data_IF_299974061048
#
_entry.id   IF_299974061048
#
_cell.length_a   1.000
_cell.length_b   1.000
_cell.length_c   1.000
_cell.angle_alpha   90.00
_cell.angle_beta   90.00
_cell.angle_gamma   90.00
#
_symmetry.space_group_name_H-M   'P 1'
#
loop_
_entity.id
_entity.type
_entity.pdbx_description
1 polymer ?
#
# COMPACT_ATOMS: atom_id res chain seq x y z
N UNK A 1 7.85 8.36 15.53
CA UNK A 1 8.17 8.51 16.98
C UNK A 1 8.83 7.89 18.18
N UNK A 2 9.20 6.41 17.31
CA UNK A 2 9.66 5.77 18.14
C UNK A 2 11.29 6.13 17.80
N UNK A 3 12.29 6.56 16.17
CA UNK A 3 13.29 6.93 16.10
C UNK A 3 13.34 8.10 17.15
N UNK A 4 12.61 8.97 17.70
CA UNK A 4 12.91 9.99 18.42
C UNK A 4 13.12 10.02 19.69
N UNK A 5 11.78 8.41 20.50
CA UNK A 5 12.30 8.77 21.50
C UNK A 5 13.60 7.81 21.73
N UNK A 6 14.37 7.06 20.89
CA UNK A 6 15.60 6.57 20.64
C UNK A 6 16.40 7.55 21.07
N UNK A 7 16.43 8.62 20.87
CA UNK A 7 17.38 10.15 20.57
C UNK A 7 17.51 10.40 22.63
N UNK A 8 16.10 9.97 23.36
CA UNK A 8 15.77 10.99 24.95
C UNK A 8 16.90 10.00 26.11
N UNK A 9 16.47 10.87 26.84
CA UNK A 9 17.03 10.60 28.13
C UNK A 9 18.65 9.26 27.96
N UNK A 10 17.98 7.96 28.63
CA UNK A 10 19.22 7.25 28.60
C UNK A 10 19.22 6.09 27.44
N UNK A 11 17.77 6.07 26.31
CA UNK A 11 17.94 5.42 25.37
C UNK A 11 19.29 5.53 24.62
N UNK A 12 20.11 6.75 24.13
CA UNK A 12 21.33 6.51 23.60
C UNK A 12 22.79 5.74 23.60
N UNK A 13 22.25 5.62 25.29
CA UNK A 13 23.14 4.74 25.63
C UNK A 13 22.93 3.08 25.45
N UNK A 14 21.75 2.84 24.99
CA UNK A 14 21.30 1.36 24.56
C UNK A 14 21.46 1.53 22.88
N UNK A 15 21.07 2.66 21.95
CA UNK A 15 21.60 2.89 20.97
C UNK A 15 22.52 2.60 20.41
N UNK A 16 24.18 3.12 21.67
CA UNK A 16 25.41 3.01 21.39
C UNK A 16 25.93 1.06 21.26
N UNK A 17 24.84 0.55 22.12
CA UNK A 17 25.40 -1.20 21.66
C UNK A 17 24.97 -1.82 20.82
N UNK A 18 23.73 -0.72 19.79
CA UNK A 18 23.32 -1.90 18.55
C UNK A 18 23.57 -0.84 17.46
N UNK A 19 23.47 0.17 17.21
CA UNK A 19 24.21 0.94 15.95
C UNK A 19 25.59 1.53 16.55
N UNK A 20 26.00 1.57 15.14
CA UNK A 20 27.67 1.67 14.91
C UNK A 20 28.17 3.00 14.72
N UNK A 21 26.90 3.84 14.91
CA UNK A 21 26.89 5.25 14.81
C UNK A 21 26.53 5.78 15.92
N UNK A 22 25.57 5.41 16.52
CA UNK A 22 24.70 5.53 17.74
C UNK A 22 23.25 6.30 17.41
N UNK A 23 22.90 7.83 18.22
CA UNK A 23 21.72 8.49 17.45
C UNK A 23 22.19 9.14 16.24
N UNK A 24 23.39 9.62 15.82
CA UNK A 24 23.67 10.54 14.98
C UNK A 24 22.94 11.15 13.80
N UNK A 25 22.27 9.85 13.31
CA UNK A 25 21.22 9.86 12.09
C UNK A 25 19.63 9.58 12.72
N UNK A 26 19.29 9.13 13.71
CA UNK A 26 18.12 8.39 14.29
C UNK A 26 17.35 9.18 13.72
N UNK A 27 17.03 10.99 14.21
CA UNK A 27 16.05 11.77 13.95
C UNK A 27 15.73 11.62 12.27
N UNK A 28 17.07 12.05 11.28
CA UNK A 28 16.76 11.73 10.15
C UNK A 28 15.88 10.40 9.59
N UNK A 29 16.01 9.18 10.11
CA UNK A 29 15.59 7.82 9.71
C UNK A 29 14.02 8.10 10.72
N UNK A 30 13.61 8.60 11.84
CA UNK A 30 12.27 8.82 12.02
C UNK A 30 11.60 9.82 11.31
N UNK A 31 12.13 10.86 10.82
CA UNK A 31 11.41 11.86 10.10
C UNK A 31 11.27 11.18 8.60
N UNK A 32 11.89 10.81 7.73
CA UNK A 32 11.80 9.48 6.79
C UNK A 32 10.49 8.60 6.40
N UNK A 33 10.84 7.53 7.89
CA UNK A 33 10.18 6.51 8.35
C UNK A 33 8.49 6.92 8.56
N UNK A 34 8.51 8.08 9.58
CA UNK A 34 7.34 8.98 9.64
C UNK A 34 6.52 9.30 8.66
N UNK A 35 7.07 9.79 7.40
CA UNK A 35 6.59 10.46 6.71
C UNK A 35 5.51 9.31 5.48
N UNK A 36 6.94 8.19 5.14
CA UNK A 36 6.34 7.10 4.54
C UNK A 36 4.88 6.46 5.01
N UNK A 37 5.64 5.85 6.76
CA UNK A 37 4.45 5.21 7.31
C UNK A 37 2.84 6.39 7.44
N UNK A 38 3.03 7.69 7.41
CA UNK A 38 2.02 8.71 6.91
C UNK A 38 1.00 8.40 5.59
N UNK A 39 2.09 8.84 4.16
CA UNK A 39 1.90 7.99 3.48
C UNK A 39 0.88 6.69 3.51
N UNK A 40 1.51 5.84 3.91
CA UNK A 40 0.99 4.39 3.66
C UNK A 40 -0.44 4.33 4.60
N UNK A 41 -0.73 5.60 5.84
CA UNK A 41 -1.57 5.53 6.70
C UNK A 41 -2.98 5.99 5.72
N UNK A 42 -2.81 7.18 4.92
CA UNK A 42 -3.49 8.11 4.97
C UNK A 42 -4.22 7.56 3.21
N UNK A 43 -3.52 6.50 2.34
CA UNK A 43 -4.03 5.94 1.52
C UNK A 43 -4.90 4.45 1.70
N UNK A 44 -4.76 3.97 2.95
CA UNK A 44 -5.13 3.21 3.89
C UNK A 44 -6.74 3.67 4.36
N UNK A 45 -6.60 4.63 4.66
CA UNK A 45 -7.59 5.66 4.82
C UNK A 45 -8.63 6.06 3.94
N UNK A 46 -8.02 6.41 2.82
CA UNK A 46 -8.69 6.75 1.29
C UNK A 46 -9.61 5.26 1.35
N UNK A 47 -8.85 4.31 1.31
CA UNK A 47 -9.18 3.01 0.96
C UNK A 47 -10.53 2.42 1.43
N UNK A 48 -10.05 2.94 2.45
CA UNK A 48 -11.37 2.41 3.82
C UNK A 48 -12.69 3.19 3.14
N UNK A 49 -12.59 4.25 3.59
CA UNK A 49 -13.80 5.45 3.03
C UNK A 49 -14.02 5.25 1.81
N UNK A 50 -13.64 4.87 0.79
CA UNK A 50 -14.65 4.45 -0.59
C UNK A 50 -15.09 3.21 -0.39
N UNK A 51 -14.24 2.35 0.40
CA UNK A 51 -15.24 0.64 0.37
C UNK A 51 -16.43 1.09 1.25
N UNK A 52 -16.43 2.02 2.06
CA UNK A 52 -17.77 2.24 2.84
C UNK A 52 -18.75 3.23 2.44
N UNK A 53 -18.03 4.06 1.44
CA UNK A 53 -19.06 4.93 0.58
C UNK A 53 -19.72 4.13 -0.80
N UNK A 54 -18.52 3.34 -1.00
CA UNK A 54 -19.34 2.35 -2.01
C UNK A 54 -20.24 0.91 -1.90
N UNK A 55 -20.03 0.83 -0.05
CA UNK A 55 -20.82 -0.38 -0.06
C UNK A 55 -20.07 -1.73 -0.54
N UNK A 56 -19.24 -1.87 -0.87
CA UNK A 56 -17.98 -2.94 -1.68
C UNK A 56 -16.62 -2.73 -1.48
N UNK A 57 -15.95 -3.38 -1.37
CA UNK A 57 -14.68 -3.76 -0.70
C UNK A 57 -13.88 -2.91 -2.10
N UNK A 58 -14.18 -1.62 -2.52
CA UNK A 58 -13.23 -1.10 -3.18
C UNK A 58 -11.84 -0.51 -3.10
N UNK A 59 -10.95 -1.42 -4.22
CA UNK A 59 -9.54 -1.42 -4.07
C UNK A 59 -9.36 -0.21 -5.13
N UNK A 60 -10.08 0.95 -5.59
CA UNK A 60 -10.20 1.57 -6.33
C UNK A 60 -9.65 3.23 -5.99
N UNK A 61 -8.98 3.66 -6.59
CA UNK A 61 -9.30 5.31 -6.51
C UNK A 61 -9.08 5.88 -7.19
N UNK A 62 -9.88 6.72 -7.75
CA UNK A 62 -9.84 8.09 -9.28
C UNK A 62 -9.26 8.96 -8.40
N UNK A 63 -9.50 9.69 -7.44
CA UNK A 63 -9.90 10.64 -6.36
C UNK A 63 -9.20 10.19 -4.79
N UNK A 64 -7.72 9.96 -4.93
CA UNK A 64 -7.28 10.20 -3.59
C UNK A 64 -7.86 11.41 -3.01
N UNK A 65 -7.89 11.36 -1.73
CA UNK A 65 -8.34 12.29 -0.55
C UNK A 65 -7.37 13.69 -0.81
N UNK A 66 -6.48 13.08 -0.89
CA UNK A 66 -5.17 14.29 -1.14
C UNK A 66 -5.37 15.40 -2.16
N UNK A 67 -6.00 14.30 -3.44
CA UNK A 67 -6.84 15.49 -4.11
C UNK A 67 -7.63 16.55 -4.03
N UNK A 68 -8.76 15.75 -3.48
CA UNK A 68 -10.50 15.77 -2.98
C UNK A 68 -10.13 17.26 -2.22
N UNK A 69 -9.46 16.96 -0.68
CA UNK A 69 -8.99 17.51 0.17
C UNK A 69 -8.37 19.52 -0.33
N UNK A 70 -7.62 18.95 -0.94
CA UNK A 70 -6.85 19.82 -2.02
C UNK A 70 -7.54 20.62 -3.08
N UNK A 71 -8.51 20.19 -3.67
CA UNK A 71 -9.49 21.13 -4.53
C UNK A 71 -10.78 21.29 -4.15
N UNK A 72 -11.10 21.48 -2.99
CA UNK A 72 -12.15 21.50 -2.93
C UNK A 72 -12.29 22.99 -2.61
N UNK A 73 -13.71 23.86 -3.09
CA UNK A 73 -13.83 25.14 -3.48
C UNK A 73 -14.13 25.58 -1.92
N UNK A 74 -14.91 24.80 -1.70
CA UNK A 74 -16.06 25.52 0.18
C UNK A 74 -15.33 24.74 1.36
N UNK A 75 -13.93 24.41 1.11
CA UNK A 75 -12.55 24.47 2.11
C UNK A 75 -11.78 25.64 2.12
N UNK A 76 -11.69 25.97 0.74
CA UNK A 76 -10.85 27.77 0.52
C UNK A 76 -11.87 28.60 0.76
N UNK A 77 -13.51 28.64 0.51
CA UNK A 77 -14.18 29.45 0.77
C UNK A 77 -14.80 29.73 2.44
N UNK A 78 -14.36 28.70 2.90
CA UNK A 78 -14.56 29.04 4.20
C UNK A 78 -12.82 29.09 5.54
N UNK A 79 -12.07 29.24 4.52
CA UNK A 79 -10.75 29.39 5.32
C UNK A 79 -11.12 30.97 5.08
N UNK A 80 -11.02 31.43 3.34
CA UNK A 80 -11.11 32.75 3.16
C UNK A 80 -12.12 33.48 4.08
N UNK A 81 -13.42 33.04 4.43
CA UNK A 81 -14.54 33.52 4.88
C UNK A 81 -14.30 33.47 6.23
N UNK A 82 -13.66 32.68 7.05
CA UNK A 82 -12.75 32.24 8.77
C UNK A 82 -11.60 33.60 8.72
N UNK A 83 -10.76 34.13 7.52
CA UNK A 83 -9.70 34.75 7.22
C UNK A 83 -10.41 36.57 6.87
N UNK A 84 -11.52 36.40 6.66
CA UNK A 84 -12.18 37.54 6.63
C UNK A 84 -13.31 38.39 7.75
N UNK A 85 -13.26 37.25 8.81
CA UNK A 85 -14.29 37.60 10.25
C UNK A 85 -12.99 37.59 11.20
N UNK A 86 -11.76 37.37 10.81
CA UNK A 86 -10.89 37.23 11.49
C UNK A 86 -10.03 38.88 11.49
N UNK A 87 -10.18 39.19 10.19
CA UNK A 87 -9.21 40.44 9.77
C UNK A 87 -10.32 41.71 10.19
N UNK A 88 -11.40 41.79 11.23
CA UNK A 88 -12.18 42.86 11.32
C UNK A 88 -12.13 42.91 13.43
N UNK A 89 -10.78 41.96 13.69
CA UNK A 89 -10.51 41.71 15.24
C UNK A 89 -9.15 41.48 15.00
N UNK A 90 -8.58 42.59 15.65
CA UNK A 90 -6.93 42.50 15.91
C UNK A 90 -6.35 42.75 15.08
N UNK A 91 -6.06 43.99 14.61
CA UNK A 91 -4.24 44.94 14.64
C UNK A 91 -3.60 43.97 15.36
N UNK A 92 -2.85 43.29 16.05
CA UNK A 92 -1.26 42.85 16.23
C UNK A 92 -1.02 41.82 15.57
N UNK A 93 0.61 41.75 15.80
CA UNK A 93 1.61 40.88 14.86
C UNK A 93 1.77 39.30 14.42
N UNK A 94 2.29 38.90 13.83
CA UNK A 94 2.85 37.73 13.76
C UNK A 94 1.84 36.85 12.70
N UNK A 95 2.08 36.87 11.34
CA UNK A 95 1.63 35.92 10.67
C UNK A 95 2.61 35.63 8.86
N UNK A 96 3.45 34.66 9.29
CA UNK A 96 4.34 34.48 8.20
C UNK A 96 3.79 33.04 7.40
N UNK A 97 3.52 32.44 8.64
CA UNK A 97 3.79 30.55 8.43
C UNK A 97 2.17 30.40 7.60
N UNK A 98 1.51 30.71 7.37
CA UNK A 98 0.33 30.09 6.77
C UNK A 98 0.55 29.83 5.05
N UNK A 99 1.09 30.83 4.62
CA UNK A 99 1.20 31.29 2.93
C UNK A 99 2.26 30.24 2.66
N UNK A 100 3.54 30.36 3.41
CA UNK A 100 4.57 29.16 3.18
C UNK A 100 4.34 27.70 2.94
N UNK A 101 3.31 27.22 3.52
CA UNK A 101 3.05 25.56 3.90
C UNK A 101 1.43 25.68 2.94
N UNK A 102 1.00 26.16 1.96
CA UNK A 102 0.22 26.55 0.91
C UNK A 102 0.97 26.34 -0.21
N UNK A 103 1.88 26.43 -0.36
CA UNK A 103 3.03 27.18 -1.81
C UNK A 103 4.04 25.36 -1.74
N UNK A 104 4.22 24.84 -0.23
CA UNK A 104 4.62 23.74 -0.23
C UNK A 104 4.09 23.04 -0.45
N UNK A 105 2.67 22.49 -0.03
CA UNK A 105 1.71 21.78 -0.63
C UNK A 105 1.05 21.44 -1.95
N UNK A 106 1.27 23.17 -2.70
CA UNK A 106 0.85 23.18 -4.31
C UNK A 106 2.21 22.03 -5.12
N UNK A 107 3.46 23.21 -4.47
CA UNK A 107 4.55 22.02 -5.20
C UNK A 107 4.59 20.91 -4.81
N UNK A 108 4.40 20.13 -4.16
CA UNK A 108 4.44 19.01 -3.19
C UNK A 108 2.93 17.97 -4.27
N UNK A 109 2.03 18.22 -4.46
CA UNK A 109 0.79 18.11 -5.22
C UNK A 109 1.22 18.11 -6.99
N UNK A 110 1.74 19.16 -7.24
CA UNK A 110 2.67 19.25 -8.32
C UNK A 110 3.45 17.95 -9.12
N UNK A 111 4.62 18.01 -8.11
CA UNK A 111 5.32 17.06 -7.98
C UNK A 111 4.76 15.81 -8.24
N UNK A 112 3.91 15.12 -7.24
CA UNK A 112 3.19 13.93 -6.82
C UNK A 112 2.21 13.62 -8.44
N UNK A 113 1.52 15.02 -9.36
CA UNK A 113 1.04 14.39 -10.27
C UNK A 113 2.33 14.30 -11.64
N UNK A 114 3.18 14.86 -11.71
CA UNK A 114 4.26 14.15 -12.27
C UNK A 114 4.70 12.79 -12.14
N UNK A 115 5.16 12.58 -11.10
CA UNK A 115 5.42 11.11 -10.96
C UNK A 115 4.45 9.98 -11.00
N UNK A 116 3.39 10.43 -10.12
CA UNK A 116 2.54 9.23 -9.81
C UNK A 116 1.30 9.08 -11.06
N UNK A 117 1.14 10.16 -11.82
CA UNK A 117 -0.18 10.43 -12.60
C UNK A 117 0.19 8.94 -13.78
N UNK A 118 -0.74 8.55 -13.86
CA UNK A 118 -1.54 7.46 -15.23
C UNK A 118 -0.13 7.58 -16.16
N UNK A 119 0.31 8.93 -16.87
CA UNK A 119 1.46 8.68 -17.56
C UNK A 119 2.71 9.65 -17.13
N UNK A 120 2.82 9.63 -15.86
CA UNK A 120 3.80 10.07 -15.21
C UNK A 120 4.87 8.74 -15.15
N UNK A 121 6.14 9.41 -14.50
CA UNK A 121 7.41 8.61 -15.32
C UNK A 121 7.27 7.10 -14.27
N UNK A 122 6.72 7.04 -13.24
CA UNK A 122 5.95 5.65 -12.65
C UNK A 122 4.64 5.33 -12.89
N UNK A 123 4.17 5.99 -14.11
CA UNK A 123 2.93 6.01 -14.44
C UNK A 123 2.57 3.94 -15.00
N UNK A 124 1.55 3.77 -14.91
CA UNK A 124 1.09 2.23 -15.54
C UNK A 124 1.12 2.45 -17.34
N UNK A 125 0.82 3.51 -17.98
CA UNK A 125 1.15 4.23 -19.31
C UNK A 125 2.24 4.43 -19.47
N UNK A 126 3.51 4.48 -18.70
CA UNK A 126 4.50 5.22 -19.04
C UNK A 126 5.43 4.52 -20.37
N UNK A 127 6.15 4.53 -20.96
CA UNK A 127 6.88 3.87 -22.68
C UNK A 127 7.93 3.35 -21.09
N UNK A 128 8.23 3.83 -19.98
CA UNK A 128 9.33 2.90 -19.34
C UNK A 128 8.88 2.00 -18.56
N UNK A 129 7.72 1.73 -18.57
CA UNK A 129 6.68 1.05 -17.01
C UNK A 129 7.45 -0.35 -16.69
N UNK A 130 7.78 -1.37 -18.05
CA UNK A 130 8.58 -2.17 -17.71
C UNK A 130 10.15 -2.01 -17.17
N UNK A 131 10.96 -1.17 -17.24
CA UNK A 131 11.85 -1.15 -16.79
C UNK A 131 12.31 -0.87 -15.42
N UNK A 132 11.23 0.44 -15.39
CA UNK A 132 11.54 0.76 -13.99
C UNK A 132 10.97 -0.43 -13.44
N UNK A 133 10.08 -1.07 -13.67
CA UNK A 133 9.55 -2.41 -12.32
C UNK A 133 10.44 -3.02 -12.30
N UNK A 134 11.10 -3.56 -13.57
CA UNK A 134 12.47 -4.45 -13.06
C UNK A 134 13.32 -4.07 -12.51
N UNK A 135 13.57 -2.74 -12.45
CA UNK A 135 14.47 -2.56 -11.26
C UNK A 135 14.01 -2.00 -9.81
N UNK A 136 13.06 -1.58 -9.81
CA UNK A 136 12.43 -1.92 -8.66
C UNK A 136 12.24 -3.63 -8.13
N UNK A 137 11.72 -4.18 -8.64
CA UNK A 137 11.44 -5.65 -8.28
C UNK A 137 13.38 -5.82 -8.04
N UNK A 138 14.44 -5.39 -8.95
CA UNK A 138 15.91 -5.96 -8.63
C UNK A 138 16.22 -5.27 -7.07
N UNK A 139 16.15 -4.20 -6.95
CA UNK A 139 15.84 -3.59 -5.78
C UNK A 139 15.44 -4.07 -4.69
N UNK A 140 14.22 -4.52 -4.91
CA UNK A 140 13.52 -5.16 -3.91
C UNK A 140 13.75 -6.51 -3.16
N UNK A 141 14.41 -7.47 -4.47
CA UNK A 141 14.70 -8.29 -3.66
C UNK A 141 16.11 -8.67 -3.51
N UNK A 142 17.18 -7.17 -3.92
CA UNK A 142 18.41 -7.34 -3.23
C UNK A 142 18.24 -7.10 -2.22
N UNK A 143 17.22 -5.59 -1.71
CA UNK A 143 16.99 -4.91 -0.14
C UNK A 143 16.78 -6.25 0.79
N UNK A 144 15.05 -6.99 0.50
CA UNK A 144 14.99 -8.23 1.43
C UNK A 144 16.97 -9.49 1.36
N UNK A 145 17.16 -9.00 0.17
CA UNK A 145 18.06 -10.43 0.36
C UNK A 145 19.02 -10.08 2.02
N UNK A 146 19.47 -8.64 1.39
CA UNK A 146 20.74 -7.96 2.62
C UNK A 146 19.82 -8.38 3.89
N UNK A 147 18.04 -8.01 4.00
CA UNK A 147 17.70 -7.59 5.09
C UNK A 147 17.92 -9.47 5.83
N UNK A 148 17.47 -10.61 5.04
CA UNK A 148 17.65 -11.70 5.19
C UNK A 148 18.91 -12.45 5.70
N UNK A 149 20.23 -11.74 5.23
CA UNK A 149 21.47 -12.07 5.69
C UNK A 149 21.42 -11.41 6.99
N UNK A 150 21.12 -10.37 6.99
CA UNK A 150 21.22 -9.71 8.39
C UNK A 150 20.47 -10.46 9.29
N UNK A 151 19.08 -11.47 8.82
CA UNK A 151 18.42 -11.60 9.98
C UNK A 151 19.18 -13.01 10.36
N UNK A 152 19.92 -13.86 9.07
CA UNK A 152 20.39 -15.09 9.74
C UNK A 152 21.63 -15.13 10.80
N UNK A 153 22.21 -13.74 10.52
CA UNK A 153 23.88 -13.54 11.44
C UNK A 153 22.91 -12.67 13.11
N UNK A 154 21.79 -11.94 13.14
CA UNK A 154 20.95 -11.26 13.96
C UNK A 154 20.30 -12.10 14.99
N UNK A 155 19.17 -13.17 14.34
CA UNK A 155 18.15 -13.57 15.01
C UNK A 155 18.24 -14.62 15.38
N UNK A 156 18.54 -15.05 16.31
CA UNK A 156 19.15 -16.62 17.49
C UNK A 156 17.75 -17.66 17.11
N UNK A 157 16.48 -17.05 16.54
CA UNK A 157 15.33 -17.96 16.27
C UNK A 157 15.38 -18.51 15.67
N UNK A 158 16.09 -19.51 14.63
CA UNK A 158 15.71 -20.20 13.32
C UNK A 158 14.78 -20.33 12.46
N UNK A 159 13.43 -20.38 13.64
CA UNK A 159 12.34 -20.30 12.72
C UNK A 159 11.95 -19.13 12.03
N UNK A 160 11.97 -17.92 12.73
CA UNK A 160 11.85 -16.43 11.81
C UNK A 160 13.06 -16.05 10.81
N UNK A 161 14.02 -16.81 11.15
CA UNK A 161 14.99 -16.52 9.88
C UNK A 161 14.57 -17.92 8.38
N UNK A 162 14.05 -19.10 8.84
CA UNK A 162 13.76 -19.78 7.92
C UNK A 162 11.94 -19.11 7.35
N UNK A 163 11.49 -18.22 8.12
CA UNK A 163 10.46 -17.46 7.52
C UNK A 163 11.08 -16.42 6.75
N UNK A 164 11.76 -15.59 7.14
CA UNK A 164 12.48 -14.75 6.16
C UNK A 164 13.02 -15.36 4.50
N UNK A 165 13.50 -16.31 5.01
CA UNK A 165 14.49 -17.10 4.01
C UNK A 165 13.59 -17.46 2.71
N UNK A 166 12.08 -18.26 3.62
CA UNK A 166 10.67 -18.53 2.64
C UNK A 166 10.20 -17.38 2.11
N UNK A 167 9.89 -16.11 2.64
CA UNK A 167 9.25 -15.13 2.15
C UNK A 167 10.05 -14.50 0.72
N UNK A 168 11.77 -14.49 1.04
CA UNK A 168 12.31 -14.25 0.11
C UNK A 168 12.10 -14.99 -1.30
N UNK A 169 12.68 -16.66 -0.70
CA UNK A 169 12.38 -17.13 -1.85
C UNK A 169 10.78 -17.23 -2.66
N UNK A 170 9.84 -17.72 -2.05
CA UNK A 170 8.23 -17.04 -2.64
C UNK A 170 8.25 -15.79 -3.27
N UNK A 171 8.66 -14.60 -2.89
CA UNK A 171 8.58 -13.75 -3.45
C UNK A 171 9.33 -13.42 -5.25
N UNK A 172 10.33 -13.95 -4.99
CA UNK A 172 11.64 -14.34 -6.55
C UNK A 172 10.51 -15.56 -7.27
N UNK A 173 9.86 -16.41 -6.44
CA UNK A 173 9.78 -17.46 -7.26
C UNK A 173 7.95 -17.19 -7.61
N UNK A 174 7.63 -16.73 -7.39
CA UNK A 174 6.35 -15.84 -7.50
C UNK A 174 6.41 -14.73 -8.82
N UNK A 175 7.60 -13.92 -8.64
CA UNK A 175 7.20 -12.66 -9.74
C UNK A 175 7.82 -13.61 -11.12
N UNK A 176 8.77 -14.64 -11.22
CA UNK A 176 9.44 -15.30 -12.04
C UNK A 176 7.79 -15.99 -12.87
N UNK A 177 7.26 -17.15 -12.31
CA UNK A 177 5.92 -17.83 -12.21
C UNK A 177 5.02 -17.02 -12.83
N UNK A 178 4.70 -15.45 -12.57
CA UNK A 178 3.35 -15.17 -13.56
C UNK A 178 3.74 -14.46 -14.39
N UNK A 179 5.15 -13.87 -14.39
CA UNK A 179 5.70 -13.73 -15.75
C UNK A 179 5.41 -15.24 -16.86
N UNK A 180 5.89 -15.99 -16.65
CA UNK A 180 5.92 -17.13 -17.54
C UNK A 180 5.02 -17.88 -17.83
N UNK A 181 3.69 -17.90 -16.97
CA UNK A 181 2.21 -18.30 -16.56
C UNK A 181 1.25 -17.79 -17.68
N UNK A 182 0.94 -16.36 -17.48
CA UNK A 182 0.38 -15.29 -17.51
C UNK A 182 1.15 -14.56 -18.73
N UNK A 183 1.93 -15.06 -19.40
CA UNK A 183 2.36 -14.30 -20.79
C UNK A 183 1.57 -14.06 -21.87
N UNK A 184 0.74 -14.81 -22.03
CA UNK A 184 -0.60 -14.88 -22.81
C UNK A 184 -1.46 -13.33 -22.42
N UNK A 185 -1.58 -13.14 -21.17
CA UNK A 185 -2.27 -11.98 -20.23
C UNK A 185 -1.17 -11.13 -19.50
N UNK A 186 -0.93 -10.39 -20.04
CA UNK A 186 0.32 -9.28 -19.52
C UNK A 186 -0.21 -8.32 -18.43
N UNK A 187 -1.51 -7.84 -18.85
CA UNK A 187 -2.10 -7.19 -17.95
C UNK A 187 -2.39 -7.90 -16.26
N UNK A 188 -2.98 -9.36 -16.71
CA UNK A 188 -3.85 -10.22 -15.70
C UNK A 188 -2.51 -10.83 -14.70
N UNK A 189 -1.07 -10.50 -15.13
CA UNK A 189 0.17 -10.91 -14.93
C UNK A 189 0.32 -9.75 -14.06
N UNK A 190 0.42 -8.69 -14.41
CA UNK A 190 1.03 -7.72 -13.53
C UNK A 190 -0.12 -7.49 -12.47
N UNK A 191 -1.31 -7.86 -12.24
CA UNK A 191 -2.15 -7.45 -11.00
C UNK A 191 -1.50 -8.73 -10.05
N UNK A 192 -1.48 -9.91 -10.55
CA UNK A 192 -1.46 -11.12 -9.72
C UNK A 192 0.04 -10.68 -8.92
N UNK A 193 1.30 -10.24 -10.11
CA UNK A 193 2.59 -9.74 -9.00
C UNK A 193 2.61 -9.01 -8.49
N UNK A 194 1.82 -8.02 -8.57
CA UNK A 194 1.77 -6.24 -7.42
C UNK A 194 0.87 -6.92 -6.15
N UNK A 195 -0.07 -7.88 -6.25
CA UNK A 195 -1.03 -8.48 -5.07
C UNK A 195 -0.03 -9.33 -4.54
N UNK A 196 0.85 -9.98 -4.84
CA UNK A 196 1.50 -11.12 -4.00
C UNK A 196 2.91 -10.28 -3.08
N UNK A 197 3.86 -9.29 -4.46
CA UNK A 197 4.93 -8.59 -3.94
C UNK A 197 4.31 -7.98 -2.90
N UNK A 198 2.95 -7.22 -3.16
CA UNK A 198 2.47 -6.47 -1.87
C UNK A 198 2.63 -7.20 -0.57
N UNK A 199 1.54 -8.49 -0.23
CA UNK A 199 1.16 -9.18 0.21
C UNK A 199 2.93 -10.11 1.18
N UNK A 200 4.00 -10.23 0.75
CA UNK A 200 4.99 -10.69 1.04
C UNK A 200 6.08 -9.56 1.39
N UNK A 201 5.77 -8.08 0.71
CA UNK A 201 6.23 -7.16 1.50
C UNK A 201 5.80 -6.84 2.53
N UNK A 202 4.25 -7.07 2.59
CA UNK A 202 3.85 -6.62 3.81
C UNK A 202 4.44 -7.49 5.29
N UNK A 203 4.49 -8.70 4.93
CA UNK A 203 4.87 -9.77 5.96
C UNK A 203 6.33 -9.17 6.41
N UNK A 204 7.10 -8.97 5.24
CA UNK A 204 8.42 -8.87 5.70
C UNK A 204 8.97 -7.41 6.27
N UNK A 205 7.86 -6.15 6.21
CA UNK A 205 8.22 -5.20 7.27
C UNK A 205 7.04 -5.00 8.16
N UNK A 206 6.15 -6.20 8.38
CA UNK A 206 5.24 -5.49 9.69
C UNK A 206 5.13 -6.91 10.02
N UNK A 207 4.65 -8.29 9.71
CA UNK A 207 4.54 -9.03 10.41
C UNK A 207 5.88 -9.97 10.99
N UNK A 208 6.50 -9.97 10.67
CA UNK A 208 8.22 -10.35 11.25
C UNK A 208 8.75 -9.76 12.44
N UNK A 209 8.54 -7.96 12.03
CA UNK A 209 8.87 -7.26 12.92
C UNK A 209 7.95 -7.17 14.44
N UNK A 210 6.28 -7.45 13.94
CA UNK A 210 5.96 -7.38 15.19
C UNK A 210 5.79 -9.05 16.15
N UNK A 211 6.05 -10.08 14.69
CA UNK A 211 6.72 -11.23 15.99
C UNK A 211 7.74 -11.38 17.00
N UNK A 212 8.97 -10.72 16.28
CA UNK A 212 10.00 -10.22 17.46
C UNK A 212 9.34 -8.95 18.16
N UNK A 213 8.81 -7.95 18.73
CA UNK A 213 8.15 -7.11 19.38
C UNK A 213 7.47 -7.46 20.07
N UNK A 214 6.14 -8.29 19.73
CA UNK A 214 5.37 -8.73 21.05
C UNK A 214 5.40 -9.12 22.19
N UNK A 215 6.19 -10.40 21.98
CA UNK A 215 6.84 -10.95 23.39
C UNK A 215 7.48 -9.86 24.52
N UNK A 216 8.18 -8.87 23.90
CA UNK A 216 8.87 -8.14 24.29
C UNK A 216 7.81 -6.75 25.52
N UNK A 217 6.51 -6.72 24.95
CA UNK A 217 5.62 -5.83 25.52
C UNK A 217 4.65 -6.66 26.02
N UNK A 218 5.11 -8.18 26.06
CA UNK A 218 4.43 -8.64 27.14
C UNK A 218 5.02 -9.03 28.54
N UNK A 219 6.47 -9.12 28.20
CA UNK A 219 7.41 -9.35 29.54
C UNK A 219 7.61 -8.16 29.91
N UNK A 220 7.36 -6.55 29.19
CA UNK A 220 7.52 -5.26 29.66
C UNK A 220 6.87 -5.52 30.99
N UNK A 221 6.59 -4.50 32.00
CA UNK A 221 6.09 -3.38 32.36
C UNK A 221 5.68 -2.31 32.47
N UNK A 222 4.45 -1.84 31.35
CA UNK A 222 4.24 -0.45 31.25
C UNK A 222 4.11 0.79 32.16
N UNK A 223 3.84 0.14 34.01
CA UNK A 223 3.77 1.12 34.64
C UNK A 223 4.81 1.31 35.29
N UNK A 224 5.50 0.47 35.42
CA UNK A 224 7.25 1.05 36.22
C UNK A 224 8.19 0.78 35.29
N UNK A 225 8.05 0.72 34.13
CA UNK A 225 9.43 0.75 32.77
C UNK A 225 9.98 0.11 33.14
N UNK A 226 10.22 -1.05 33.29
CA UNK A 226 10.91 -2.20 33.82
C UNK A 226 10.42 -3.75 33.14
N UNK A 227 11.18 -4.35 32.80
CA UNK A 227 11.05 -6.24 32.69
C UNK A 227 10.92 -7.14 33.88
N UNK A 228 9.43 -7.38 33.71
CA UNK A 228 9.18 -8.19 34.89
C UNK A 228 9.64 -9.27 35.14
N UNK A 229 10.36 -9.88 34.39
CA UNK A 229 11.72 -10.66 35.20
C UNK A 229 12.89 -9.36 35.59
N UNK A 230 12.99 -9.44 36.69
CA UNK A 230 14.66 -8.59 37.19
C UNK A 230 15.93 -8.91 36.38
N UNK A 231 15.86 -10.24 36.09
CA UNK A 231 16.88 -11.04 36.07
C UNK A 231 17.33 -10.94 34.48
N UNK A 232 16.21 -10.55 33.27
CA UNK A 232 16.43 -10.22 32.13
C UNK A 232 17.79 -9.48 31.85
N UNK A 233 17.73 -8.08 32.10
CA UNK A 233 18.88 -7.38 31.95
C UNK A 233 20.57 -7.50 32.12
N UNK A 234 20.21 -8.41 33.89
CA UNK A 234 21.69 -9.24 34.12
C UNK A 234 22.04 -10.80 33.24
N UNK A 235 20.63 -10.77 32.75
CA UNK A 235 21.04 -12.72 32.43
C UNK A 235 22.06 -12.30 30.80
N UNK A 236 22.66 -12.69 30.32
CA UNK A 236 23.57 -12.53 28.96
C UNK A 236 22.65 -12.95 28.14
N UNK A 237 22.19 -14.09 27.82
CA UNK A 237 21.44 -14.69 26.82
C UNK A 237 20.36 -14.08 26.65
N UNK A 238 18.74 -13.07 27.56
CA UNK A 238 18.14 -12.62 27.12
C UNK A 238 18.53 -11.20 26.76
N UNK A 239 18.99 -10.61 27.67
CA UNK A 239 20.06 -9.20 27.04
C UNK A 239 20.74 -9.24 25.54
N UNK A 240 21.65 -10.18 25.14
CA UNK A 240 22.66 -10.16 23.80
C UNK A 240 21.17 -10.63 22.81
N UNK A 241 20.30 -11.61 22.84
CA UNK A 241 19.16 -11.60 22.03
C UNK A 241 18.29 -10.33 22.20
N UNK A 242 18.00 -10.09 22.68
CA UNK A 242 17.16 -8.26 22.53
C UNK A 242 18.02 -7.46 21.64
N UNK A 243 19.14 -7.33 21.97
CA UNK A 243 20.13 -6.61 21.63
C UNK A 243 20.32 -6.36 20.15
N UNK A 244 20.59 -7.80 19.57
CA UNK A 244 20.72 -8.66 18.20
C UNK A 244 19.20 -8.18 17.41
N UNK A 245 18.16 -8.67 18.16
CA UNK A 245 16.81 -8.30 17.83
C UNK A 245 16.23 -6.62 17.36
N UNK A 246 16.88 -5.97 18.45
CA UNK A 246 16.87 -4.51 17.78
C UNK A 246 17.85 -4.05 17.29
N UNK A 247 19.17 -4.32 16.75
CA UNK A 247 19.99 -4.30 15.86
C UNK A 247 19.32 -4.95 14.52
N UNK A 248 18.31 -5.79 14.33
CA UNK A 248 17.50 -6.58 13.25
C UNK A 248 16.33 -5.26 13.20
N UNK A 249 15.73 -4.48 14.00
CA UNK A 249 14.14 -3.57 13.84
C UNK A 249 14.90 -2.45 13.44
N UNK A 250 15.66 -2.14 14.10
CA UNK A 250 16.68 -0.33 14.31
C UNK A 250 17.69 -0.41 13.23
N UNK A 251 17.39 0.75 12.25
CA UNK A 251 18.40 1.07 11.27
C UNK A 251 19.66 1.32 11.85
N UNK A 252 21.04 0.03 11.86
CA UNK A 252 22.35 0.26 12.51
C UNK A 252 23.30 1.26 11.59
N UNK A 253 22.93 1.56 10.62
CA UNK A 253 23.22 1.85 9.38
C UNK A 253 22.28 2.84 8.53
N UNK A 254 23.33 3.88 7.44
CA UNK A 254 22.52 4.21 5.96
C UNK A 254 22.06 3.22 5.03
N UNK A 255 22.97 2.28 5.16
CA UNK A 255 23.23 1.23 4.32
C UNK A 255 21.52 0.66 4.70
N UNK A 256 21.59 -0.38 5.97
CA UNK A 256 20.47 -0.74 6.79
C UNK A 256 19.24 -0.28 6.87
N UNK A 257 19.63 1.47 6.86
CA UNK A 257 18.80 2.27 6.62
C UNK A 257 17.60 1.95 5.38
N UNK A 258 18.53 2.55 4.12
CA UNK A 258 17.72 2.46 2.69
C UNK A 258 17.37 1.26 2.37
N UNK A 259 17.66 0.03 2.96
CA UNK A 259 17.63 -1.87 2.65
C UNK A 259 15.99 -1.95 3.15
N UNK A 260 15.68 -1.09 4.46
CA UNK A 260 14.28 -0.98 5.29
C UNK A 260 13.47 -0.59 4.14
N UNK A 261 14.09 0.96 3.72
CA UNK A 261 13.26 1.64 3.28
C UNK A 261 12.63 1.29 2.41
N UNK A 262 13.47 0.60 1.02
CA UNK A 262 13.20 0.33 -0.96
C UNK A 262 11.88 -0.78 -0.84
N UNK A 263 11.61 -1.44 0.57
CA UNK A 263 10.37 -2.45 -0.15
C UNK A 263 9.30 -1.38 0.53
N UNK A 264 9.11 -0.83 1.47
CA UNK A 264 8.11 0.28 2.00
C UNK A 264 7.39 1.05 0.67
N UNK A 265 8.49 1.85 0.20
CA UNK A 265 8.29 2.58 -1.22
C UNK A 265 8.24 1.64 -2.40
N UNK A 266 8.69 0.49 -2.74
CA UNK A 266 8.38 -0.21 -3.91
C UNK A 266 6.61 -0.83 -3.65
N UNK A 267 5.91 -1.12 -2.45
CA UNK A 267 4.73 -1.34 -1.54
C UNK A 267 3.66 -0.14 -1.81
N UNK A 268 4.02 0.91 -1.58
CA UNK A 268 3.56 2.31 -2.26
C UNK A 268 3.26 2.35 -3.68
N UNK A 269 4.19 2.17 -4.67
CA UNK A 269 4.31 2.28 -6.01
C UNK A 269 3.37 0.90 -6.43
N UNK A 270 3.72 -0.02 -5.88
CA UNK A 270 2.78 -0.97 -6.80
C UNK A 270 0.97 -0.88 -5.82
N UNK A 271 0.87 0.00 -4.70
CA UNK A 271 -0.44 0.11 -4.59
C UNK A 271 -0.88 1.17 -5.09
N UNK A 272 -0.31 2.19 -5.55
CA UNK A 272 -0.88 3.40 -6.66
C UNK A 272 -1.21 2.79 -7.54
N UNK A 273 0.21 1.68 -8.56
CA UNK A 273 -0.06 1.25 -9.95
C UNK A 273 -1.66 0.45 -9.65
N UNK A 274 -1.85 -0.84 -8.85
CA UNK A 274 -2.63 -1.64 -8.81
C UNK A 274 -4.24 -0.68 -8.72
N UNK A 275 -4.24 0.12 -7.94
CA UNK A 275 -5.35 1.19 -7.89
C UNK A 275 -5.67 1.64 -9.59
N UNK A 276 -4.50 2.30 -10.05
CA UNK A 276 -4.41 2.52 -11.87
C UNK A 276 -5.00 1.36 -12.43
N UNK A 277 -4.37 0.34 -12.60
CA UNK A 277 -4.68 -0.94 -13.54
C UNK A 277 -6.38 -1.56 -12.92
N UNK A 278 -6.49 -1.27 -11.99
CA UNK A 278 -8.45 -1.69 -11.81
C UNK A 278 -9.43 -0.82 -12.19
N UNK A 279 -8.86 0.67 -13.01
CA UNK A 279 -9.29 1.19 -13.91
C UNK A 279 -9.63 0.37 -15.38
N UNK A 280 -10.16 -0.41 -15.49
CA UNK A 280 -10.54 -1.33 -16.54
C UNK A 280 -10.69 -0.52 -17.74
N UNK A 281 -9.82 0.03 -18.74
CA UNK A 281 -9.73 0.84 -19.95
C UNK A 281 -11.06 0.85 -20.38
N UNK A 282 -11.68 1.87 -20.89
CA UNK A 282 -12.84 2.20 -21.36
C UNK A 282 -13.46 1.05 -22.90
N UNK A 283 -12.15 0.51 -23.42
CA UNK A 283 -11.81 -0.74 -24.45
C UNK A 283 -12.51 -1.93 -23.79
N UNK A 284 -11.98 -2.30 -22.63
CA UNK A 284 -12.06 -3.34 -22.14
C UNK A 284 -13.79 -3.17 -21.51
N UNK A 285 -14.18 -1.64 -20.94
CA UNK A 285 -15.17 -2.20 -20.25
C UNK A 285 -16.36 -1.61 -21.42
N UNK A 286 -15.75 -1.46 -22.78
CA UNK A 286 -16.57 -1.85 -24.19
C UNK A 286 -16.94 -2.91 -24.72
N UNK A 287 -15.50 -3.45 -24.56
CA UNK A 287 -15.69 -4.93 -25.08
C UNK A 287 -16.02 -6.30 -24.58
N UNK A 288 -16.91 -6.04 -23.02
CA UNK A 288 -17.48 -6.99 -22.40
C UNK A 288 -19.39 -6.85 -22.94
N UNK A 289 -19.00 -7.72 -24.41
CA UNK A 289 -20.38 -7.66 -24.89
C UNK A 289 -21.28 -8.59 -23.99
N UNK A 290 -22.54 -8.40 -23.32
CA UNK A 290 -23.24 -9.11 -22.50
C UNK A 290 -24.40 -9.94 -23.71
N UNK A 291 -23.88 -10.58 -23.53
CA UNK A 291 -24.82 -12.19 -24.57
C UNK A 291 -25.76 -12.26 -23.71
N UNK A 292 -26.98 -11.74 -24.61
CA UNK A 292 -28.33 -12.45 -23.97
C UNK A 292 -29.21 -13.06 -25.04
N UNK A 293 -29.88 -14.36 -24.28
CA UNK A 293 -30.73 -15.34 -25.57
C UNK A 293 -32.31 -14.36 -25.82
N UNK A 294 -32.43 -14.69 -27.45
CA UNK A 294 -33.66 -14.05 -27.82
C UNK A 294 -34.76 -14.71 -27.06
N UNK A 295 -35.82 -13.38 -26.65
CA UNK A 295 -36.54 -13.43 -26.01
C UNK A 295 -37.06 -13.14 -24.47
N UNK A 296 -35.96 -12.32 -24.29
CA UNK A 296 -35.54 -11.36 -23.34
C UNK A 296 -35.60 -10.22 -23.42
N UNK A 297 -36.33 -9.43 -22.65
CA UNK A 297 -36.65 -7.57 -22.58
C UNK A 297 -35.10 -6.86 -23.21
N UNK A 298 -34.31 -7.70 -23.18
CA UNK A 298 -33.10 -7.06 -23.74
C UNK A 298 -32.00 -7.49 -25.15
N UNK A 299 -33.34 -8.36 -25.72
CA UNK A 299 -32.97 -8.63 -27.10
C UNK A 299 -34.60 -8.47 -27.70
N UNK A 300 -35.56 -7.41 -27.33
CA UNK A 300 -36.70 -7.46 -27.74
C UNK A 300 -36.80 -6.38 -28.95
N UNK A 301 -37.28 -6.48 -29.69
CA UNK A 301 -37.34 -5.36 -30.59
C UNK A 301 -38.55 -4.86 -30.17
N UNK A 302 -38.81 -3.09 -29.97
CA UNK A 302 -37.58 -2.28 -30.62
C UNK A 302 -36.89 -2.52 -28.55
N UNK A 303 -35.85 -2.34 -28.68
CA UNK A 303 -35.15 -2.07 -27.43
C UNK A 303 -35.29 -1.05 -26.92
N UNK A 304 -35.85 -0.76 -25.80
CA UNK A 304 -36.27 0.89 -25.06
C UNK A 304 -34.76 1.68 -24.75
N UNK A 305 -33.68 1.41 -25.11
CA UNK A 305 -32.29 2.29 -24.95
C UNK A 305 -31.50 1.95 -25.97
N UNK A 306 -31.60 3.13 -27.23
CA UNK A 306 -30.54 2.78 -28.18
C UNK A 306 -28.77 2.70 -27.54
N UNK A 307 -28.44 3.41 -26.00
CA UNK A 307 -27.18 3.16 -25.62
C UNK A 307 -27.26 1.38 -25.09
N UNK A 308 -28.06 0.66 -25.11
CA UNK A 308 -27.82 -0.67 -24.68
C UNK A 308 -27.43 -1.45 -25.79
N UNK A 309 -28.42 -0.92 -26.81
CA UNK A 309 -28.22 -1.82 -28.36
C UNK A 309 -27.01 -2.13 -28.81
N UNK A 310 -25.96 -1.13 -28.86
CA UNK A 310 -24.50 -1.54 -29.17
C UNK A 310 -23.37 -2.43 -28.37
N UNK A 311 -24.28 -2.77 -26.99
CA UNK A 311 -23.40 -3.22 -25.67
C UNK A 311 -23.99 -5.05 -25.39
N UNK A 312 -24.99 -5.25 -26.59
CA UNK A 312 -26.03 -6.31 -26.40
C UNK A 312 -25.62 -7.05 -27.41
N UNK A 313 -25.28 -8.39 -27.44
CA UNK A 313 -24.89 -9.72 -28.60
C UNK A 313 -25.91 -10.28 -28.10
N UNK A 314 -27.23 -10.30 -29.24
CA UNK A 314 -28.23 -11.48 -28.76
C UNK A 314 -27.66 -12.75 -29.78
N UNK A 315 -28.01 -14.28 -29.22
CA UNK A 315 -27.67 -15.12 -29.49
C UNK A 315 -29.04 -15.99 -29.51
N UNK A 316 -29.10 -17.10 -30.35
CA UNK A 316 -30.17 -18.16 -30.78
C UNK A 316 -29.75 -19.12 -29.83
N UNK A 317 -30.98 -19.30 -28.72
CA UNK A 317 -31.02 -20.92 -28.05
C UNK A 317 -30.92 -21.98 -28.45
N UNK A 318 -29.95 -22.28 -28.38
CA UNK A 318 -29.62 -23.92 -29.34
C UNK A 318 -30.59 -25.17 -28.95
N UNK A 319 -31.44 -25.50 -29.80
CA UNK A 319 -32.19 -26.55 -29.62
C UNK A 319 -31.37 -27.56 -28.74
N UNK A 320 -32.47 -27.81 -27.87
CA UNK A 320 -32.11 -29.53 -27.15
C UNK A 320 -30.79 -28.92 -25.57
N UNK A 321 -31.12 -27.88 -25.41
CA UNK A 321 -30.18 -27.43 -24.15
C UNK A 321 -31.17 -27.62 -22.82
N UNK A 322 -32.47 -27.59 -22.60
CA UNK A 322 -33.26 -28.13 -21.87
C UNK A 322 -32.99 -29.66 -21.00
N UNK A 323 -31.73 -30.46 -21.91
CA UNK A 323 -32.00 -31.61 -21.53
C UNK A 323 -30.27 -31.88 -20.70
N UNK A 324 -30.13 -30.54 -20.86
CA UNK A 324 -28.51 -30.71 -20.32
C UNK A 324 -28.28 -29.82 -19.10
N UNK A 325 -28.81 -28.63 -18.91
CA UNK A 325 -29.36 -27.55 -18.03
C UNK A 325 -30.54 -27.42 -17.67
N UNK A 326 -30.93 -27.35 -16.48
CA UNK A 326 -32.59 -26.98 -16.17
C UNK A 326 -32.82 -25.90 -16.45
N UNK A 327 -32.66 -25.39 -17.47
CA UNK A 327 -33.62 -23.99 -18.04
C UNK A 327 -34.63 -23.12 -17.59
N UNK A 328 -35.80 -23.59 -17.31
CA UNK A 328 -36.93 -23.22 -16.36
C UNK A 328 -36.45 -23.00 -15.48
N UNK A 329 -35.71 -23.80 -14.57
CA UNK A 329 -35.17 -22.90 -13.30
C UNK A 329 -34.57 -22.04 -12.92
N UNK A 330 -33.68 -21.24 -14.37
CA UNK A 330 -33.00 -20.17 -14.28
C UNK A 330 -34.15 -19.29 -14.74
N UNK A 331 -34.87 -19.50 -15.51
CA UNK A 331 -36.01 -18.60 -16.18
C UNK A 331 -36.50 -18.10 -14.94
N UNK A 332 -36.92 -19.05 -13.76
CA UNK A 332 -37.76 -19.08 -12.75
C UNK A 332 -37.13 -17.78 -11.50
N UNK A 333 -35.52 -18.26 -11.40
CA UNK A 333 -35.16 -17.42 -10.80
C UNK A 333 -34.86 -16.00 -11.03
N UNK A 334 -34.47 -15.82 -12.33
CA UNK A 334 -34.63 -14.63 -13.03
C UNK A 334 -35.53 -14.09 -13.64
N UNK A 335 -36.91 -14.67 -13.07
CA UNK A 335 -38.05 -14.10 -14.01
C UNK A 335 -38.36 -12.61 -13.71
N UNK A 336 -38.37 -11.83 -14.72
CA UNK A 336 -38.27 -10.26 -14.85
C UNK A 336 -39.43 -9.98 -15.04
N UNK A 337 -40.20 -8.81 -13.75
CA UNK A 337 -40.94 -8.36 -13.67
C UNK A 337 -41.73 -7.36 -14.80
N UNK A 338 -42.37 -7.05 -15.43
CA UNK A 338 -42.04 -6.03 -16.58
C UNK A 338 -42.62 -4.29 -15.73
#
# INVERSE_FOLDING_TARGET
MTYWYLTTDTMPFYVSIWSLKGTENYRFYGVVFGMVGGMHGVRLLDLIVMSIRGRQLTLWSETSVIRTLMSNPTISKHLSLANKIGAKASQSSRQPKSRLASLVARSLAQMWKRVFSRQGFFGVESAHFSTVYALQELLVASSQTYQTYRASNLLPRSELNVTMVALLVTNCWTTAGFQIFLRKSPELGRVFTFTYDAMVGFAMVTVVPLLIFVPYIQAFDLQYKIFKNPNFIYDPVPFVTMVLENRLMFAASMLDFATKLIPHLSLMLSLVTHTSLTNMPEWVKTNTKVVWAYGTPFCATPMADPTFAERVMCFERPAGQDITFPMFLFDALYAYEG
#
